data_IF_997863711826
#
_entry.id   IF_997863711826
#
_cell.length_a   1.000
_cell.length_b   1.000
_cell.length_c   1.000
_cell.angle_alpha   90.00
_cell.angle_beta   90.00
_cell.angle_gamma   90.00
#
_symmetry.space_group_name_H-M   'P 1'
#
loop_
_entity.id
_entity.type
_entity.pdbx_description
1 polymer ?
#
# COMPACT_ATOMS: atom_id res chain seq x y z
N UNK A 1 53.09 -42.30 -10.02
CA UNK A 1 51.87 -42.11 -10.95
C UNK A 1 50.57 -41.42 -10.65
N UNK A 2 50.18 -40.58 -10.55
CA UNK A 2 49.63 -39.78 -10.34
C UNK A 2 48.45 -39.63 -11.39
N UNK A 3 47.21 -40.38 -11.05
CA UNK A 3 45.98 -40.29 -12.12
C UNK A 3 45.20 -38.89 -11.61
N UNK A 4 45.75 -37.82 -12.84
CA UNK A 4 44.45 -36.76 -13.17
C UNK A 4 43.54 -37.18 -13.29
N UNK A 5 42.31 -37.01 -12.21
CA UNK A 5 41.29 -36.69 -12.33
C UNK A 5 40.64 -36.03 -13.27
N UNK A 6 39.97 -36.52 -14.23
CA UNK A 6 39.39 -35.84 -15.78
C UNK A 6 37.96 -34.93 -14.85
N UNK A 7 37.96 -33.99 -14.55
CA UNK A 7 36.77 -33.00 -13.97
C UNK A 7 35.71 -33.51 -15.22
N UNK A 8 35.23 -33.99 -15.03
CA UNK A 8 33.94 -34.73 -16.10
C UNK A 8 32.40 -33.47 -15.37
N UNK A 9 33.08 -32.46 -17.09
CA UNK A 9 31.91 -31.47 -16.68
C UNK A 9 30.35 -31.64 -17.20
N UNK A 10 29.61 -31.77 -15.84
CA UNK A 10 28.17 -32.12 -16.15
C UNK A 10 27.89 -31.49 -17.31
N UNK A 11 27.28 -32.14 -18.09
CA UNK A 11 26.27 -31.87 -19.29
C UNK A 11 24.99 -30.91 -19.22
N UNK A 12 24.73 -29.61 -19.81
CA UNK A 12 24.11 -28.83 -19.01
C UNK A 12 22.68 -29.18 -19.84
N UNK A 13 21.17 -29.30 -19.10
CA UNK A 13 20.10 -29.57 -19.64
C UNK A 13 19.84 -28.74 -20.79
N UNK A 14 19.81 -29.75 -21.94
CA UNK A 14 19.14 -28.96 -23.33
C UNK A 14 17.92 -27.92 -23.10
N UNK A 15 16.82 -28.30 -21.90
CA UNK A 15 15.85 -28.08 -21.71
C UNK A 15 15.50 -27.60 -20.19
N UNK A 16 14.82 -26.33 -20.00
CA UNK A 16 14.62 -26.12 -18.65
C UNK A 16 12.80 -26.10 -18.45
N UNK A 17 12.72 -26.85 -17.19
CA UNK A 17 11.09 -26.82 -17.19
C UNK A 17 10.58 -25.18 -16.84
N UNK A 18 9.32 -24.89 -17.09
CA UNK A 18 8.93 -23.64 -17.22
C UNK A 18 8.37 -23.25 -15.88
N UNK A 19 8.34 -24.29 -15.00
CA UNK A 19 7.97 -24.13 -13.18
C UNK A 19 9.43 -23.68 -12.79
N UNK A 20 10.67 -24.30 -13.50
CA UNK A 20 11.98 -23.85 -12.75
C UNK A 20 12.39 -21.94 -13.55
N UNK A 21 11.93 -22.08 -14.76
CA UNK A 21 11.89 -20.60 -15.25
C UNK A 21 11.34 -19.69 -14.96
N UNK A 22 10.32 -20.23 -14.21
CA UNK A 22 8.98 -18.84 -13.84
C UNK A 22 9.81 -18.96 -12.34
N UNK A 23 10.34 -19.73 -11.03
CA UNK A 23 10.73 -19.57 -10.19
C UNK A 23 12.16 -18.76 -10.13
N UNK A 24 13.07 -18.81 -11.03
CA UNK A 24 13.94 -17.82 -11.61
C UNK A 24 13.37 -16.17 -11.78
N UNK A 25 12.52 -16.19 -12.25
CA UNK A 25 11.95 -15.02 -13.01
C UNK A 25 11.44 -14.28 -11.63
N UNK A 26 10.74 -15.15 -10.96
CA UNK A 26 10.15 -14.49 -9.63
C UNK A 26 10.79 -13.87 -8.57
N UNK A 27 12.66 -14.98 -8.45
CA UNK A 27 13.26 -14.12 -8.09
C UNK A 27 13.72 -13.30 -7.75
N UNK A 28 13.94 -12.72 -9.17
CA UNK A 28 14.41 -11.82 -9.97
C UNK A 28 13.56 -10.36 -9.85
N UNK A 29 12.12 -10.68 -9.86
CA UNK A 29 11.17 -10.15 -10.19
C UNK A 29 11.14 -9.73 -8.64
N UNK A 30 11.15 -10.49 -7.34
CA UNK A 30 11.27 -9.60 -6.18
C UNK A 30 12.22 -9.24 -5.56
N UNK A 31 13.28 -9.10 -6.66
CA UNK A 31 14.59 -8.23 -6.05
C UNK A 31 15.55 -9.53 -5.17
N UNK A 32 14.61 -10.60 -5.10
CA UNK A 32 16.07 -11.18 -4.00
C UNK A 32 17.52 -11.56 -4.87
N UNK A 33 17.39 -11.66 -6.16
CA UNK A 33 18.93 -11.90 -7.09
C UNK A 33 18.60 -10.87 -8.04
N UNK A 34 19.77 -10.40 -8.40
CA UNK A 34 20.18 -9.34 -9.72
C UNK A 34 20.19 -10.89 -10.59
N UNK A 35 19.90 -10.37 -11.94
CA UNK A 35 19.89 -11.50 -13.09
C UNK A 35 21.75 -11.72 -13.55
N UNK A 36 22.67 -11.38 -13.01
CA UNK A 36 23.57 -12.01 -12.40
C UNK A 36 23.65 -12.91 -11.55
N UNK A 37 23.46 -12.33 -10.44
CA UNK A 37 23.88 -12.83 -8.87
C UNK A 37 22.87 -14.72 -9.52
N UNK A 38 21.11 -14.59 -10.04
CA UNK A 38 20.51 -15.48 -10.67
C UNK A 38 21.14 -16.64 -11.62
N UNK A 39 21.92 -16.11 -12.34
CA UNK A 39 22.63 -16.67 -13.75
C UNK A 39 23.95 -18.03 -12.94
N UNK A 40 24.14 -17.12 -12.25
CA UNK A 40 25.52 -17.98 -11.67
C UNK A 40 24.96 -19.06 -10.30
N UNK A 41 23.70 -18.69 -9.57
CA UNK A 41 23.53 -19.20 -8.61
C UNK A 41 22.92 -20.39 -9.25
N UNK A 42 21.97 -20.37 -10.45
CA UNK A 42 21.43 -21.29 -10.96
C UNK A 42 22.34 -21.95 -12.24
N UNK A 43 22.97 -21.39 -12.07
CA UNK A 43 24.78 -22.27 -13.16
C UNK A 43 23.64 -22.26 -14.89
N UNK A 44 23.23 -21.27 -15.28
CA UNK A 44 22.71 -20.62 -16.42
C UNK A 44 23.93 -20.33 -17.36
N UNK A 45 23.77 -20.75 -18.34
CA UNK A 45 24.95 -20.24 -19.38
C UNK A 45 24.71 -19.14 -20.49
N UNK A 46 23.58 -18.90 -20.78
CA UNK A 46 22.80 -17.89 -21.33
C UNK A 46 22.87 -16.22 -20.69
N UNK A 47 23.50 -15.47 -21.15
CA UNK A 47 23.68 -14.05 -20.68
C UNK A 47 22.24 -13.15 -20.57
N UNK A 48 21.45 -13.97 -21.71
CA UNK A 48 19.97 -13.18 -21.93
C UNK A 48 19.05 -14.09 -21.87
N UNK A 49 19.13 -15.52 -21.37
CA UNK A 49 18.47 -16.03 -21.39
C UNK A 49 17.00 -15.81 -19.94
N UNK A 50 17.63 -15.04 -18.97
CA UNK A 50 16.58 -14.79 -17.72
C UNK A 50 15.71 -13.46 -18.25
N UNK A 51 16.24 -13.04 -19.51
CA UNK A 51 15.76 -11.39 -19.48
C UNK A 51 14.66 -12.22 -20.84
N UNK A 52 15.02 -13.08 -21.53
CA UNK A 52 13.96 -14.03 -22.11
C UNK A 52 12.96 -14.51 -21.46
N UNK A 53 13.37 -14.79 -20.75
CA UNK A 53 12.26 -16.06 -19.86
C UNK A 53 11.07 -14.54 -19.21
N UNK A 54 11.86 -13.56 -18.78
CA UNK A 54 11.40 -12.44 -18.05
C UNK A 54 10.53 -11.96 -19.29
N UNK A 55 10.52 -11.38 -20.54
CA UNK A 55 9.95 -11.41 -21.73
C UNK A 55 8.44 -12.26 -21.88
N UNK A 56 9.40 -12.90 -22.03
CA UNK A 56 8.01 -14.51 -21.83
C UNK A 56 6.55 -14.41 -21.38
N UNK A 57 7.58 -14.40 -20.11
CA UNK A 57 6.14 -14.52 -18.48
C UNK A 57 5.44 -12.91 -18.52
N UNK A 58 6.01 -11.77 -19.42
CA UNK A 58 5.10 -10.02 -19.54
C UNK A 58 4.20 -10.49 -19.69
N UNK A 59 3.59 -11.55 -20.39
CA UNK A 59 2.24 -11.30 -21.34
C UNK A 59 2.24 -10.38 -22.41
N UNK A 60 3.49 -10.23 -23.02
CA UNK A 60 3.50 -9.72 -24.13
C UNK A 60 3.55 -10.48 -25.22
N UNK A 61 3.01 -11.24 -26.11
CA UNK A 61 2.52 -11.81 -27.31
C UNK A 61 3.87 -11.55 -28.37
N UNK A 62 3.88 -10.74 -28.58
CA UNK A 62 4.85 -9.88 -29.55
C UNK A 62 6.26 -8.91 -29.05
N UNK A 63 6.92 -9.44 -28.18
CA UNK A 63 8.06 -8.70 -27.45
C UNK A 63 9.06 -8.81 -28.46
N UNK A 64 9.27 -9.18 -29.23
CA UNK A 64 10.35 -9.16 -30.78
C UNK A 64 9.62 -8.06 -31.51
N UNK A 65 8.49 -7.52 -31.98
CA UNK A 65 8.40 -6.75 -33.07
C UNK A 65 8.40 -4.73 -32.61
N UNK A 66 9.39 -4.88 -31.77
CA UNK A 66 9.60 -3.51 -31.26
C UNK A 66 8.22 -2.78 -30.93
N UNK A 67 7.67 -3.09 -29.97
CA UNK A 67 6.82 -2.63 -29.72
C UNK A 67 6.93 -0.99 -29.36
N UNK A 68 6.44 0.15 -29.82
CA UNK A 68 6.28 1.56 -29.43
C UNK A 68 6.41 1.45 -28.08
N UNK A 69 7.58 2.10 -28.01
CA UNK A 69 8.29 2.54 -26.30
C UNK A 69 6.60 3.26 -25.44
N UNK A 70 6.43 2.34 -24.53
CA UNK A 70 5.18 2.82 -23.86
C UNK A 70 5.69 4.15 -23.18
N UNK A 71 5.78 4.99 -23.98
CA UNK A 71 6.27 7.03 -23.36
C UNK A 71 5.39 7.12 -22.59
N UNK A 72 4.32 6.16 -21.60
CA UNK A 72 3.46 6.85 -20.80
C UNK A 72 4.53 6.81 -19.01
N UNK A 73 4.46 7.82 -18.83
CA UNK A 73 5.24 8.60 -17.78
C UNK A 73 4.02 8.68 -17.39
N UNK A 74 2.59 8.82 -17.71
CA UNK A 74 1.50 8.44 -16.86
C UNK A 74 1.43 7.18 -15.85
N UNK A 75 2.31 5.88 -16.33
CA UNK A 75 2.39 4.68 -15.38
C UNK A 75 3.02 5.40 -14.00
N UNK A 76 4.12 5.85 -14.05
CA UNK A 76 4.91 6.63 -12.99
C UNK A 76 4.52 7.67 -12.20
N UNK A 77 3.37 8.34 -12.91
CA UNK A 77 2.82 9.82 -12.46
C UNK A 77 1.53 8.90 -11.32
N UNK A 78 0.77 8.01 -12.01
CA UNK A 78 -0.25 7.90 -11.17
C UNK A 78 0.52 6.57 -10.28
N UNK A 79 1.61 6.38 -10.13
CA UNK A 79 2.38 5.65 -8.79
C UNK A 79 2.40 6.47 -7.63
N UNK A 80 3.12 7.68 -8.16
CA UNK A 80 3.29 8.72 -7.46
C UNK A 80 1.77 9.70 -6.59
N UNK A 81 0.86 10.29 -7.68
CA UNK A 81 -0.59 10.32 -7.43
C UNK A 81 -1.35 9.18 -6.13
N UNK A 82 -1.48 7.90 -6.63
CA UNK A 82 -1.59 6.94 -5.68
C UNK A 82 -1.04 6.77 -4.19
N UNK A 83 0.27 7.16 -4.74
CA UNK A 83 1.09 7.34 -3.23
C UNK A 83 0.60 8.59 -1.97
N UNK A 84 0.56 9.63 -2.93
CA UNK A 84 -0.06 10.60 -2.20
C UNK A 84 -1.21 11.05 -1.90
N UNK A 85 -2.19 10.05 -2.47
CA UNK A 85 -3.34 10.24 -2.01
C UNK A 85 -3.78 9.18 -0.66
N UNK A 86 -3.05 8.15 -1.20
CA UNK A 86 -3.34 6.86 0.60
C UNK A 86 -2.41 7.37 1.46
N UNK A 87 -1.18 8.71 1.34
CA UNK A 87 -0.63 9.10 2.26
C UNK A 87 -2.05 10.46 3.36
N UNK A 88 -2.75 11.08 2.40
CA UNK A 88 -3.86 11.97 2.03
C UNK A 88 -4.68 11.41 2.86
N UNK A 89 -5.46 9.97 2.43
CA UNK A 89 -6.07 9.58 3.28
C UNK A 89 -5.87 8.78 4.74
N UNK A 90 -4.32 8.94 5.39
CA UNK A 90 -4.35 8.44 6.04
C UNK A 90 -4.29 9.37 7.15
N UNK A 91 -4.12 10.69 6.49
CA UNK A 91 -3.76 11.59 7.17
C UNK A 91 -4.86 12.52 7.52
N UNK A 92 -6.48 12.64 6.94
CA UNK A 92 -7.73 12.40 7.02
C UNK A 92 -8.15 11.59 8.15
N UNK A 93 -7.69 10.57 8.26
CA UNK A 93 -7.99 9.13 9.17
C UNK A 93 -8.01 10.01 10.71
N UNK A 94 -6.24 10.29 10.56
CA UNK A 94 -5.97 10.37 12.14
C UNK A 94 -6.75 11.78 12.77
N UNK A 95 -7.20 13.26 11.95
CA UNK A 95 -7.69 13.64 12.05
C UNK A 95 -9.05 13.59 12.77
N UNK A 96 -9.96 12.52 12.05
CA UNK A 96 -11.05 12.26 11.96
C UNK A 96 -11.03 11.82 13.34
N UNK A 97 -10.21 10.72 13.55
CA UNK A 97 -10.27 9.88 15.10
C UNK A 97 -9.88 11.03 16.03
N UNK A 98 -8.79 12.03 15.88
CA UNK A 98 -8.97 13.12 17.23
C UNK A 98 -10.18 14.09 17.11
N UNK A 99 -11.29 13.92 16.38
CA UNK A 99 -11.85 14.87 16.18
C UNK A 99 -13.37 14.12 16.71
N UNK A 100 -13.24 12.59 16.76
CA UNK A 100 -14.25 12.06 17.30
C UNK A 100 -13.96 11.69 18.95
N UNK A 101 -12.56 12.03 19.30
CA UNK A 101 -12.80 11.50 20.56
C UNK A 101 -12.71 13.09 21.11
N UNK A 102 -12.47 14.17 20.25
CA UNK A 102 -12.47 15.01 21.48
C UNK A 102 -14.35 15.09 21.49
N UNK A 103 -15.35 14.96 20.96
CA UNK A 103 -16.30 14.85 20.58
C UNK A 103 -17.16 14.27 22.19
N UNK A 104 -16.61 13.02 21.52
CA UNK A 104 -16.72 11.99 23.14
C UNK A 104 -16.08 12.69 24.23
N UNK A 105 -15.20 12.77 24.60
CA UNK A 105 -14.69 13.92 25.37
C UNK A 105 -15.44 14.93 26.01
N UNK A 106 -15.69 15.82 25.42
CA UNK A 106 -16.77 17.02 25.83
C UNK A 106 -18.40 16.04 26.06
N UNK A 107 -18.60 14.79 25.73
CA UNK A 107 -19.94 14.60 26.16
C UNK A 107 -19.91 14.31 27.46
N UNK A 108 -18.60 13.42 27.52
CA UNK A 108 -18.33 12.78 29.19
C UNK A 108 -18.02 13.89 29.81
N UNK A 109 -17.58 15.07 29.84
CA UNK A 109 -17.40 16.28 30.95
C UNK A 109 -18.34 16.87 31.21
N UNK A 110 -19.85 16.90 30.19
CA UNK A 110 -21.39 17.54 30.08
C UNK A 110 -21.21 16.22 31.19
N UNK A 111 -21.33 14.73 31.34
CA UNK A 111 -22.19 13.87 32.23
C UNK A 111 -21.49 14.34 33.49
N UNK A 112 -20.26 14.31 33.64
CA UNK A 112 -19.56 14.88 35.00
C UNK A 112 -20.05 16.24 35.63
N UNK A 113 -20.20 16.92 34.85
CA UNK A 113 -20.63 18.36 35.20
C UNK A 113 -22.45 18.47 35.58
N UNK A 114 -22.89 17.43 35.00
CA UNK A 114 -24.40 17.45 35.44
C UNK A 114 -24.32 16.52 36.89
N UNK A 115 -23.39 15.53 37.29
CA UNK A 115 -23.27 14.51 38.47
C UNK A 115 -22.72 16.29 39.28
N UNK A 116 -21.95 16.55 39.11
CA UNK A 116 -21.25 17.49 40.33
C UNK A 116 -22.23 18.58 40.67
N UNK A 117 -22.97 19.42 39.55
CA UNK A 117 -23.61 21.15 39.94
C UNK A 117 -25.36 20.33 40.30
N UNK A 118 -25.55 19.02 40.08
CA UNK A 118 -26.88 18.76 39.66
C UNK A 118 -28.04 19.58 38.85
N UNK A 119 -27.30 20.53 38.05
CA UNK A 119 -28.14 21.37 36.70
C UNK A 119 -27.98 20.30 35.41
N UNK A 120 -29.06 20.42 34.88
CA UNK A 120 -29.29 19.72 33.46
C UNK A 120 -28.82 20.88 32.33
N UNK A 121 -27.53 20.86 32.02
CA UNK A 121 -26.82 21.13 30.84
C UNK A 121 -26.90 21.01 29.99
N UNK A 122 -27.45 19.68 29.53
CA UNK A 122 -27.62 19.12 28.26
C UNK A 122 -29.24 19.30 28.17
N UNK A 123 -30.11 20.06 26.82
CA UNK A 123 -31.15 19.83 26.46
C UNK A 123 -31.82 18.62 25.97
N UNK A 124 -32.62 18.15 27.01
CA UNK A 124 -33.80 16.83 27.11
C UNK A 124 -34.81 17.54 25.95
N UNK A 125 -35.04 16.12 24.99
CA UNK A 125 -36.38 16.71 24.58
C UNK A 125 -37.36 16.47 25.18
N UNK A 126 -38.21 17.87 24.92
CA UNK A 126 -39.33 17.95 26.07
C UNK A 126 -39.37 19.27 27.29
N UNK A 127 -38.29 19.28 27.47
CA UNK A 127 -37.85 20.50 28.36
C UNK A 127 -38.71 22.19 27.51
N UNK A 128 -40.01 22.24 28.39
CA UNK A 128 -40.48 23.14 28.07
C UNK A 128 -39.90 24.68 28.06
N UNK A 129 -40.13 25.51 27.05
CA UNK A 129 -38.95 26.89 27.10
C UNK A 129 -39.66 27.40 28.14
N UNK A 130 -38.50 28.22 28.91
CA UNK A 130 -39.11 29.28 29.77
C UNK A 130 -39.23 30.76 29.09
N UNK A 131 -40.52 31.18 28.53
CA UNK A 131 -40.59 31.96 28.10
C UNK A 131 -40.25 33.50 29.06
N UNK A 132 -39.30 34.35 28.38
CA UNK A 132 -38.58 35.43 28.75
C UNK A 132 -39.71 36.44 29.29
N UNK A 133 -39.49 36.74 30.59
CA UNK A 133 -39.89 37.51 31.07
C UNK A 133 -40.16 39.05 30.96
N UNK A 134 -40.05 39.72 29.67
CA UNK A 134 -40.50 40.64 29.73
C UNK A 134 -41.52 41.63 29.88
N UNK A 135 -42.24 42.06 30.95
CA UNK A 135 -43.10 42.65 31.32
C UNK A 135 -42.67 43.11 33.23
N UNK A 136 -41.98 44.48 32.99
CA UNK A 136 -42.31 45.34 33.85
C UNK A 136 -41.08 46.46 33.86
N UNK A 137 -41.27 48.18 33.24
CA UNK A 137 -42.27 48.27 33.47
C UNK A 137 -42.75 50.05 33.34
N UNK A 138 -43.62 50.35 32.96
CA UNK A 138 -43.66 51.82 32.68
C UNK A 138 -44.99 52.45 33.30
N UNK A 139 -45.50 52.52 34.56
CA UNK A 139 -47.01 53.12 35.43
C UNK A 139 -46.35 54.65 35.99
N UNK A 140 -46.00 55.72 35.36
CA UNK A 140 -46.46 57.00 35.43
C UNK A 140 -46.85 57.69 34.37
#
# INVERSE_FOLDING_TARGET
>A
MEKSTKNRTLKKPDYYSEEFKWQVVQDVLFGRLTKEAARRAYNISGNCTILYWMRKFSGIDDYRAGGQPVTDLSCMSKNKKEIELQERIKHLEVELRREKLRADLWQKMVEVAEEDLKVPIEKKYGAKQLTDSSQKGEEK
#
